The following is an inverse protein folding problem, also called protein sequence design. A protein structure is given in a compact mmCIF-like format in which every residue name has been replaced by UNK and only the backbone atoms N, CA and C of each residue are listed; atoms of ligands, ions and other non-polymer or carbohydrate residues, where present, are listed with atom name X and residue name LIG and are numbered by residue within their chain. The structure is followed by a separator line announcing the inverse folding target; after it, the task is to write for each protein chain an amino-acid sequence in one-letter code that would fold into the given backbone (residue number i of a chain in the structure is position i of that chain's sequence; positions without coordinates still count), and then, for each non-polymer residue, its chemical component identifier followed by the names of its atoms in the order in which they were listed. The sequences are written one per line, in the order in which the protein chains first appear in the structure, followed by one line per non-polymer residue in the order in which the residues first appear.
data_IF_735796906882
#
_entry.id   IF_735796906882
#
_cell.length_a   1.000
_cell.length_b   1.000
_cell.length_c   1.000
_cell.angle_alpha   90.00
_cell.angle_beta   90.00
_cell.angle_gamma   90.00
#
_symmetry.space_group_name_H-M   'P 1'
#
loop_
_entity.id
_entity.type
_entity.pdbx_description
1 polymer ?
#
# COMPACT_ATOMS: atom_id res chain seq x y z
N UNK A 1 2.41 23.75 -44.18
CA UNK A 1 1.57 22.97 -43.48
C UNK A 1 2.74 21.32 -43.28
N UNK A 2 3.55 21.01 -44.25
CA UNK A 2 4.24 20.11 -43.35
C UNK A 2 4.85 19.78 -42.26
N UNK A 3 5.60 20.88 -42.10
CA UNK A 3 6.80 20.70 -41.22
C UNK A 3 6.23 19.98 -39.83
N UNK A 4 4.89 20.23 -39.43
CA UNK A 4 4.08 20.14 -37.97
C UNK A 4 3.78 18.97 -37.97
N UNK A 5 3.28 18.43 -38.91
CA UNK A 5 2.66 16.87 -39.14
C UNK A 5 4.08 15.84 -38.67
N UNK A 6 5.37 16.59 -39.62
CA UNK A 6 6.58 15.30 -39.94
C UNK A 6 6.73 15.28 -38.29
N UNK A 7 7.02 16.31 -37.25
CA UNK A 7 7.37 16.48 -35.49
C UNK A 7 6.36 15.69 -35.17
N UNK A 8 4.95 15.47 -35.31
CA UNK A 8 4.04 14.45 -34.43
C UNK A 8 4.46 13.19 -35.08
N UNK A 9 4.81 12.74 -35.95
CA UNK A 9 5.07 11.52 -36.69
C UNK A 9 6.53 10.93 -35.99
N UNK A 10 7.08 11.77 -35.79
CA UNK A 10 9.05 11.41 -35.65
C UNK A 10 8.25 11.28 -34.22
N UNK A 11 7.77 11.91 -32.80
CA UNK A 11 7.47 12.00 -31.61
C UNK A 11 6.28 11.15 -31.40
N UNK A 12 6.02 10.28 -32.09
CA UNK A 12 5.01 9.27 -31.80
C UNK A 12 5.31 7.72 -31.62
N UNK A 13 6.65 7.50 -31.63
CA UNK A 13 6.99 5.89 -31.59
C UNK A 13 7.43 6.58 -29.53
N UNK A 14 7.89 7.65 -29.43
CA UNK A 14 8.78 7.53 -28.34
C UNK A 14 7.11 8.06 -26.98
N UNK A 15 5.93 8.66 -27.60
CA UNK A 15 4.73 8.87 -26.85
C UNK A 15 4.07 6.66 -26.67
N UNK A 16 3.93 6.37 -27.82
CA UNK A 16 3.91 5.21 -27.67
C UNK A 16 4.55 4.27 -26.58
N UNK A 17 5.45 4.09 -26.65
CA UNK A 17 6.76 3.23 -26.12
C UNK A 17 6.37 3.76 -24.55
N UNK A 18 6.17 5.17 -24.65
CA UNK A 18 6.12 5.60 -22.69
C UNK A 18 4.78 4.99 -22.48
N UNK A 19 4.00 5.15 -23.09
CA UNK A 19 2.58 4.36 -22.66
C UNK A 19 2.58 3.04 -22.38
N UNK A 20 3.37 2.68 -23.14
CA UNK A 20 3.40 0.63 -22.81
C UNK A 20 4.23 0.55 -21.86
N UNK A 21 5.32 1.19 -21.80
CA UNK A 21 6.34 1.26 -20.94
C UNK A 21 6.12 1.51 -19.27
N UNK A 22 4.72 2.34 -19.04
CA UNK A 22 3.87 2.68 -17.93
C UNK A 22 3.56 0.99 -17.10
N UNK A 23 4.34 1.01 -16.10
CA UNK A 23 4.37 0.06 -15.27
C UNK A 23 3.83 0.73 -13.99
N UNK A 24 2.48 0.31 -13.39
CA UNK A 24 1.95 0.80 -11.82
C UNK A 24 3.06 -0.13 -10.84
N UNK A 25 3.65 0.81 -10.51
CA UNK A 25 4.50 0.25 -8.91
C UNK A 25 3.13 -0.51 -7.96
N UNK A 26 3.04 -2.33 -7.79
CA UNK A 26 2.39 -2.78 -7.11
C UNK A 26 2.84 -2.44 -5.69
N UNK A 27 2.59 -1.43 -4.72
CA UNK A 27 3.05 -1.54 -2.98
C UNK A 27 2.63 -2.70 -2.57
N UNK A 28 3.71 -3.93 -2.28
CA UNK A 28 3.19 -5.02 -2.08
C UNK A 28 3.09 -4.68 -0.41
N UNK A 29 1.61 -4.87 -0.11
CA UNK A 29 1.42 -4.92 1.70
C UNK A 29 1.37 -6.31 2.03
N UNK A 30 2.98 -6.68 2.19
CA UNK A 30 2.87 -7.83 3.32
C UNK A 30 2.75 -7.88 4.31
N UNK A 31 1.48 -8.95 4.93
CA UNK A 31 1.45 -8.26 6.43
C UNK A 31 2.39 -9.29 7.03
N UNK A 32 2.77 -8.02 7.94
CA UNK A 32 4.14 -8.43 8.75
C UNK A 32 3.77 -9.62 10.27
N UNK A 33 4.23 -10.60 10.07
CA UNK A 33 3.72 -11.77 10.53
C UNK A 33 5.46 -12.03 11.97
N UNK A 34 5.70 -11.10 12.20
CA UNK A 34 7.26 -11.37 12.61
C UNK A 34 6.95 -12.00 14.47
N UNK A 35 6.01 -11.12 14.98
CA UNK A 35 5.30 -11.80 16.04
C UNK A 35 5.02 -13.30 16.08
N UNK A 36 4.54 -13.79 14.65
CA UNK A 36 4.28 -14.82 15.02
C UNK A 36 2.89 -15.48 15.90
N UNK A 37 2.92 -16.38 16.93
CA UNK A 37 1.87 -16.42 17.78
C UNK A 37 1.54 -15.55 18.99
N UNK A 38 2.62 -14.01 18.55
CA UNK A 38 2.21 -13.58 19.55
C UNK A 38 1.68 -11.79 18.63
N UNK A 39 1.00 -12.25 17.29
CA UNK A 39 0.50 -11.11 16.66
C UNK A 39 -1.02 -10.48 17.29
N UNK A 40 -0.74 -8.99 16.27
CA UNK A 40 -2.03 -8.66 17.26
C UNK A 40 -3.33 -8.91 16.22
N UNK A 41 -4.81 -8.72 16.81
CA UNK A 41 -5.50 -9.08 16.24
C UNK A 41 -6.59 -7.69 16.23
N UNK A 42 -7.09 -7.27 14.75
CA UNK A 42 -7.96 -6.38 14.59
C UNK A 42 -9.19 -6.59 14.46
N UNK A 43 -10.34 -6.54 15.92
CA UNK A 43 -11.60 -6.58 15.42
C UNK A 43 -12.19 -5.44 15.21
N UNK A 44 -12.96 -4.92 13.83
CA UNK A 44 -13.54 -3.48 13.72
C UNK A 44 -14.48 -3.70 13.90
N UNK A 45 -15.45 -2.31 13.82
CA UNK A 45 -16.58 -1.52 15.01
C UNK A 45 -17.13 -2.43 15.79
N UNK A 46 -15.94 -2.84 17.11
CA UNK A 46 -16.79 -3.04 18.31
C UNK A 46 -16.89 -1.23 19.45
N UNK A 47 -17.82 -1.73 19.93
CA UNK A 47 -18.26 -0.42 20.99
C UNK A 47 -17.24 -0.14 22.11
N UNK A 48 -16.50 0.82 22.13
CA UNK A 48 -15.52 1.43 23.17
C UNK A 48 -15.77 2.51 23.73
N UNK A 49 -16.44 2.62 24.96
CA UNK A 49 -16.37 3.93 25.71
C UNK A 49 -17.71 4.30 25.09
N UNK A 50 -18.93 3.85 24.03
CA UNK A 50 -19.94 4.20 23.81
C UNK A 50 -20.18 4.43 21.96
N UNK A 51 -18.64 4.76 21.14
CA UNK A 51 -18.12 4.93 20.14
C UNK A 51 -17.73 3.87 19.49
N UNK A 52 -18.31 3.26 17.85
CA UNK A 52 -17.48 2.51 17.52
C UNK A 52 -16.09 2.71 16.83
N UNK A 53 -15.19 1.71 16.94
CA UNK A 53 -13.64 1.62 16.98
C UNK A 53 -13.00 0.24 16.85
N UNK A 54 -12.13 0.49 15.68
CA UNK A 54 -11.77 -0.78 15.36
C UNK A 54 -10.62 -1.19 17.25
N UNK A 55 -11.05 -2.30 17.59
CA UNK A 55 -10.38 -2.64 19.05
C UNK A 55 -8.83 -3.83 18.45
N UNK A 56 -8.12 -3.21 19.15
CA UNK A 56 -6.62 -4.03 18.37
C UNK A 56 -5.85 -4.39 19.78
N UNK A 57 -5.99 -5.84 19.67
CA UNK A 57 -5.64 -7.08 20.69
C UNK A 57 -4.22 -7.41 20.67
N UNK A 58 -3.74 -8.31 21.88
CA UNK A 58 -2.63 -9.08 21.40
C UNK A 58 -0.98 -8.14 21.03
N UNK A 59 -0.30 -8.85 20.31
CA UNK A 59 0.82 -8.45 20.22
C UNK A 59 2.30 -9.05 21.68
N UNK A 60 3.33 -8.23 21.06
CA UNK A 60 4.06 -8.68 22.26
C UNK A 60 4.86 -7.74 23.38
N UNK A 61 4.89 -8.37 24.34
CA UNK A 61 5.03 -7.22 25.53
C UNK A 61 6.71 -7.53 25.94
N UNK A 62 7.42 -6.84 25.29
CA UNK A 62 8.91 -6.60 26.20
C UNK A 62 9.56 -5.79 26.89
N UNK A 63 9.59 -5.60 28.42
CA UNK A 63 9.72 -4.38 29.20
C UNK A 63 8.90 -4.16 29.23
N UNK A 64 8.94 -2.51 29.19
CA UNK A 64 7.75 -1.41 28.91
C UNK A 64 7.43 -0.98 27.80
N UNK A 65 7.59 -1.98 26.52
CA UNK A 65 7.35 -1.69 25.02
C UNK A 65 5.96 -2.57 24.86
N UNK A 66 5.35 -2.46 24.34
CA UNK A 66 4.21 -3.33 23.63
C UNK A 66 4.32 -3.10 21.60
N UNK A 67 4.74 -3.63 21.24
CA UNK A 67 5.14 -4.43 20.07
C UNK A 67 3.72 -4.74 19.05
N UNK A 68 3.44 -4.12 18.15
CA UNK A 68 2.47 -4.88 16.93
C UNK A 68 2.92 -4.92 15.94
N UNK A 69 2.50 -6.04 15.03
CA UNK A 69 2.58 -6.77 13.78
C UNK A 69 1.13 -6.71 12.72
N UNK A 70 0.93 -6.55 11.82
CA UNK A 70 0.09 -6.31 10.86
C UNK A 70 0.38 -6.46 9.36
#
# INVERSE_FOLDING_TARGET
MKPRIDRLVAASPFVLYSLLAATTALGQITPDNTLGNESSIVTPNVNVNGNLADLIEGGAIRESNLFHSF
#
